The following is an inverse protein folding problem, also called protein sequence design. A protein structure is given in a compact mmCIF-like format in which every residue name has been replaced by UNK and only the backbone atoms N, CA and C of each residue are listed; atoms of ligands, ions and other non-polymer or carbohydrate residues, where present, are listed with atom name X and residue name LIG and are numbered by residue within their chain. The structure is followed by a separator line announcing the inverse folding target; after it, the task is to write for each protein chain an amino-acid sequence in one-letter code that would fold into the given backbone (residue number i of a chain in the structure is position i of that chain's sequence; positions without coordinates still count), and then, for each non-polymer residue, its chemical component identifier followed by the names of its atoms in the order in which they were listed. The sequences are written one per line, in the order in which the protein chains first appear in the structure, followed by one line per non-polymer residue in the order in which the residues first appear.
data_IF_409022984147
#
_entry.id   IF_409022984147
#
_cell.length_a   1.000
_cell.length_b   1.000
_cell.length_c   1.000
_cell.angle_alpha   90.00
_cell.angle_beta   90.00
_cell.angle_gamma   90.00
#
_symmetry.space_group_name_H-M   'P 1'
#
loop_
_entity.id
_entity.type
_entity.pdbx_description
1 polymer ?
#
# COMPACT_ATOMS: atom_id res chain seq x y z
N UNK A 1 13.14 -13.34 -12.60
CA UNK A 1 12.94 -12.60 -13.24
C UNK A 1 13.24 -11.27 -13.71
N UNK A 2 13.06 -10.69 -14.79
CA UNK A 2 13.85 -10.19 -15.44
C UNK A 2 13.72 -8.83 -15.32
N UNK A 3 14.03 -7.78 -15.18
CA UNK A 3 14.55 -6.56 -14.61
C UNK A 3 13.22 -5.69 -15.74
N UNK A 4 13.27 -5.90 -16.52
CA UNK A 4 11.64 -5.06 -17.52
C UNK A 4 10.60 -6.23 -16.94
N UNK A 5 10.30 -7.04 -16.55
CA UNK A 5 9.23 -8.14 -16.07
C UNK A 5 8.75 -7.47 -14.90
N UNK A 6 9.76 -6.80 -13.92
CA UNK A 6 9.49 -6.51 -12.85
C UNK A 6 8.96 -5.03 -12.69
N UNK A 7 9.60 -4.35 -13.73
CA UNK A 7 9.00 -2.91 -14.03
C UNK A 7 7.77 -2.61 -14.48
N UNK A 8 7.10 -3.43 -15.73
CA UNK A 8 5.80 -3.94 -16.08
C UNK A 8 5.06 -4.46 -14.86
N UNK A 9 4.85 -5.22 -13.70
CA UNK A 9 4.30 -5.63 -12.89
C UNK A 9 4.37 -4.72 -11.74
N UNK A 10 5.08 -3.89 -11.62
CA UNK A 10 4.99 -2.55 -10.85
C UNK A 10 4.00 -1.16 -11.62
N UNK A 11 4.07 -1.15 -12.76
CA UNK A 11 3.23 -0.88 -13.53
C UNK A 11 1.71 -0.64 -13.51
N UNK A 12 1.34 -2.11 -13.65
CA UNK A 12 -0.02 -2.67 -13.69
C UNK A 12 -0.44 -3.19 -12.09
N UNK A 13 0.32 -3.05 -10.80
CA UNK A 13 0.06 -3.18 -9.97
C UNK A 13 -0.29 -1.30 -9.11
N UNK A 14 0.30 -0.44 -9.82
CA UNK A 14 0.33 1.10 -9.62
C UNK A 14 -1.44 1.36 -9.94
N UNK A 15 -1.42 0.88 -11.42
CA UNK A 15 -2.79 1.00 -11.94
C UNK A 15 -4.11 0.66 -11.28
N UNK A 16 -4.02 -1.29 -10.82
CA UNK A 16 -5.02 -1.59 -10.24
C UNK A 16 -4.92 -0.67 -8.60
N UNK A 17 -4.14 -0.38 -7.97
CA UNK A 17 -4.42 0.42 -6.48
C UNK A 17 -5.21 1.82 -7.01
N UNK A 18 -4.62 2.42 -8.20
CA UNK A 18 -5.20 3.31 -8.80
C UNK A 18 -7.02 3.30 -9.04
N UNK A 19 -7.56 2.20 -9.47
CA UNK A 19 -8.55 1.82 -9.20
C UNK A 19 -9.47 1.22 -7.95
N UNK A 20 -8.92 0.73 -7.18
CA UNK A 20 -9.37 0.03 -6.11
C UNK A 20 -9.54 1.38 -4.82
N UNK A 21 -8.72 2.07 -5.02
CA UNK A 21 -8.69 3.32 -4.22
C UNK A 21 -9.27 4.27 -4.55
N UNK A 22 -9.50 4.38 -5.98
CA UNK A 22 -9.83 5.68 -7.06
C UNK A 22 -11.32 6.43 -6.44
N UNK A 23 -12.05 5.25 -5.81
CA UNK A 23 -13.13 6.30 -4.71
C UNK A 23 -12.84 7.04 -3.51
N UNK A 24 -11.49 6.79 -3.04
CA UNK A 24 -11.16 7.47 -1.87
C UNK A 24 -11.08 8.88 -1.73
N UNK A 25 -11.82 9.89 -1.84
CA UNK A 25 -11.77 11.31 -2.23
C UNK A 25 -10.51 11.99 -1.52
N UNK A 26 -9.68 11.59 -0.52
CA UNK A 26 -8.42 11.84 -0.30
C UNK A 26 -6.85 11.34 -0.61
N UNK A 27 -6.12 12.15 -0.97
CA UNK A 27 -4.78 11.76 -1.96
C UNK A 27 -3.63 10.99 -1.02
N UNK A 28 -3.95 11.53 -0.21
CA UNK A 28 -2.73 11.02 1.49
C UNK A 28 -3.54 9.28 1.63
N UNK A 29 -4.82 9.31 1.37
CA UNK A 29 -5.10 7.78 2.01
C UNK A 29 -5.04 6.77 0.75
N UNK A 30 -5.42 7.31 -0.73
CA UNK A 30 -4.78 6.62 -1.93
C UNK A 30 -2.96 6.14 -1.59
N UNK A 31 -2.32 6.83 -1.54
CA UNK A 31 -0.80 7.03 -1.34
C UNK A 31 -0.72 5.57 -0.15
N UNK A 32 -0.96 6.15 1.15
CA UNK A 32 -1.12 4.94 1.95
C UNK A 32 -1.78 3.67 1.78
N UNK A 33 -2.66 3.46 0.93
CA UNK A 33 -3.57 2.20 0.55
C UNK A 33 -2.39 1.52 -0.37
N UNK A 34 -1.77 2.50 -1.41
CA UNK A 34 -1.09 1.46 -2.25
C UNK A 34 0.20 1.00 -1.43
N UNK A 35 1.03 2.15 -0.62
CA UNK A 35 2.05 1.40 0.42
C UNK A 35 1.82 0.21 1.54
N UNK A 36 0.26 0.30 1.70
CA UNK A 36 -0.24 -0.58 2.16
C UNK A 36 -0.54 -2.00 2.04
N UNK A 37 -0.88 -1.95 0.20
CA UNK A 37 -1.56 -3.21 -0.23
C UNK A 37 0.40 -3.85 -0.98
N UNK A 38 1.18 -3.13 -0.73
CA UNK A 38 2.22 -3.61 -1.70
C UNK A 38 3.42 -4.21 -0.19
N UNK A 39 3.19 -3.71 1.12
CA UNK A 39 3.51 -4.36 2.55
C UNK A 39 2.37 -5.35 2.23
N UNK A 40 1.29 -5.70 1.97
CA UNK A 40 0.66 -7.39 2.29
C UNK A 40 1.59 -8.27 1.14
N UNK A 41 1.46 -7.71 0.15
CA UNK A 41 2.04 -8.50 -0.97
C UNK A 41 3.78 -9.17 -0.63
N UNK A 42 4.57 -8.22 -0.01
CA UNK A 42 5.94 -8.73 0.81
C UNK A 42 5.95 -10.13 2.09
N UNK A 43 6.80 -10.55 1.68
CA UNK A 43 6.65 -11.62 3.01
C UNK A 43 7.05 -11.09 4.03
N UNK A 44 6.47 -11.66 5.50
CA UNK A 44 6.14 -11.58 7.06
C UNK A 44 4.69 -11.48 7.23
N UNK A 45 5.52 -11.22 8.71
CA UNK A 45 3.28 -11.29 9.47
C UNK A 45 2.30 -9.91 9.23
N UNK A 46 1.25 -10.44 8.71
CA UNK A 46 0.66 -9.52 7.58
C UNK A 46 -0.46 -8.45 8.91
N UNK A 47 -0.27 -9.43 10.17
CA UNK A 47 -1.04 -8.18 11.32
C UNK A 47 -0.30 -7.03 12.07
N UNK A 48 0.57 -6.92 11.39
CA UNK A 48 1.44 -5.38 12.43
C UNK A 48 1.96 -4.35 11.33
N UNK A 49 1.46 -3.53 11.40
CA UNK A 49 2.01 -2.36 10.66
C UNK A 49 3.56 -1.61 10.62
N UNK A 50 4.03 -1.63 11.80
CA UNK A 50 5.56 -1.26 12.19
C UNK A 50 6.68 -2.57 11.32
N UNK A 51 6.35 -4.04 11.14
CA UNK A 51 7.19 -4.55 10.42
C UNK A 51 6.39 -4.23 8.72
N UNK A 52 5.60 -3.71 8.51
CA UNK A 52 4.89 -3.28 6.84
C UNK A 52 6.12 -2.10 6.70
N UNK A 53 5.93 -1.12 7.47
CA UNK A 53 6.54 0.30 7.57
C UNK A 53 7.88 -0.09 6.78
N UNK A 54 8.49 -0.81 8.35
CA UNK A 54 9.99 -0.83 8.07
C UNK A 54 10.52 -2.11 6.86
N UNK A 55 9.86 -2.54 5.97
CA UNK A 55 10.24 -3.28 4.97
C UNK A 55 10.40 -2.08 3.86
N UNK A 56 9.04 -1.20 3.72
CA UNK A 56 9.02 -0.32 2.68
C UNK A 56 9.74 0.52 2.66
N UNK A 57 10.80 1.65 1.60
CA UNK A 57 11.95 2.53 1.49
C UNK A 57 11.16 3.77 2.24
N UNK A 58 9.29 4.10 1.60
CA UNK A 58 8.53 5.12 1.68
C UNK A 58 7.53 4.97 3.00
N UNK A 59 7.51 3.97 3.56
CA UNK A 59 6.79 2.91 4.36
C UNK A 59 7.09 3.87 6.22
N UNK A 60 5.69 4.71 5.98
CA UNK A 60 5.22 5.41 7.58
C UNK A 60 4.42 4.57 8.13
N UNK A 61 4.79 4.50 9.67
CA UNK A 61 4.32 3.79 10.68
C UNK A 61 3.09 4.33 10.76
N UNK A 62 3.03 5.60 11.32
CA UNK A 62 1.89 6.27 12.08
C UNK A 62 0.61 6.41 10.76
N UNK A 63 1.64 6.84 9.47
CA UNK A 63 0.63 7.10 8.41
C UNK A 63 -0.31 6.08 7.81
N UNK A 64 0.43 4.84 8.35
CA UNK A 64 -0.29 3.40 7.81
C UNK A 64 -1.05 3.49 8.93
N UNK A 65 -0.66 3.21 10.07
CA UNK A 65 -2.14 3.06 11.03
C UNK A 65 -3.27 4.17 10.64
N UNK A 66 -2.87 5.75 10.40
CA UNK A 66 -4.07 6.33 9.93
C UNK A 66 -4.81 5.89 9.16
N UNK A 67 -4.10 5.87 8.05
CA UNK A 67 -5.37 4.48 6.77
C UNK A 67 -5.77 3.25 7.37
N UNK A 68 -5.05 2.77 7.90
CA UNK A 68 -6.06 1.67 8.10
C UNK A 68 -7.37 1.84 9.02
N UNK A 69 -6.95 2.86 10.15
CA UNK A 69 -8.02 3.30 10.99
C UNK A 69 -9.22 4.38 10.19
N UNK A 70 -9.04 4.95 9.32
CA UNK A 70 -9.89 5.74 8.41
C UNK A 70 -10.38 4.46 7.72
N UNK A 71 -9.82 4.05 6.71
CA UNK A 71 -10.21 2.76 5.95
C UNK A 71 -11.39 1.96 6.43
N UNK A 72 -10.88 1.72 7.73
CA UNK A 72 -11.96 0.29 8.16
C UNK A 72 -12.76 1.03 9.04
N UNK A 73 -13.04 2.66 8.73
CA UNK A 73 -14.45 3.13 9.95
C UNK A 73 -15.00 3.89 8.58
N UNK A 74 -14.57 3.64 7.49
CA UNK A 74 -15.78 4.14 6.24
C UNK A 74 -16.39 3.22 5.46
N UNK A 75 -16.03 1.79 6.31
CA UNK A 75 -17.06 0.72 5.16
C UNK A 75 -18.13 -0.02 6.38
#
# INVERSE_FOLDING_TARGET
MRLGEVERLRGELSEFVADVFGSLPRRDQRRWGECYLRGLMLDGRRKSIQPMADRLPDGNMQALQQFVTDFGSSG
#
